data_IF_516539257021
#
_entry.id   IF_516539257021
#
_cell.length_a   1.000
_cell.length_b   1.000
_cell.length_c   1.000
_cell.angle_alpha   90.00
_cell.angle_beta   90.00
_cell.angle_gamma   90.00
#
_symmetry.space_group_name_H-M   'P 1'
#
loop_
_entity.id
_entity.type
_entity.pdbx_description
1 polymer ?
#
# COMPACT_ATOMS: atom_id res chain seq x y z
N UNK A 1 -56.20 28.72 -8.52
CA UNK A 1 -55.30 27.19 -8.83
C UNK A 1 -54.05 27.23 -9.59
N UNK A 2 -53.23 28.33 -9.89
CA UNK A 2 -52.07 28.53 -10.36
C UNK A 2 -50.73 28.02 -9.76
N UNK A 3 -50.96 28.95 -8.28
CA UNK A 3 -50.18 29.21 -7.15
C UNK A 3 -50.24 27.76 -6.78
N UNK A 4 -51.25 27.26 -6.16
CA UNK A 4 -50.98 26.19 -5.88
C UNK A 4 -50.08 24.91 -6.40
N UNK A 5 -50.42 24.80 -7.77
CA UNK A 5 -49.46 24.14 -8.53
C UNK A 5 -48.11 23.92 -8.03
N UNK A 6 -47.78 25.53 -8.30
CA UNK A 6 -46.28 25.79 -8.37
C UNK A 6 -45.82 25.65 -6.94
N UNK A 7 -46.49 25.70 -5.65
CA UNK A 7 -46.24 25.45 -4.52
C UNK A 7 -45.64 24.32 -4.09
N UNK A 8 -46.90 23.11 -4.75
CA UNK A 8 -46.69 21.50 -4.22
C UNK A 8 -44.94 21.05 -5.41
N UNK A 9 -45.02 21.89 -7.02
CA UNK A 9 -43.79 21.09 -7.57
C UNK A 9 -42.32 21.79 -6.80
N UNK A 10 -42.50 23.11 -5.71
CA UNK A 10 -41.25 23.35 -4.97
C UNK A 10 -41.34 22.25 -3.79
N UNK A 11 -42.80 21.94 -3.07
CA UNK A 11 -42.42 20.92 -2.24
C UNK A 11 -42.07 19.97 -2.01
N UNK A 12 -42.26 19.13 -3.96
CA UNK A 12 -41.86 18.37 -3.89
C UNK A 12 -40.44 18.28 -3.91
N UNK A 13 -39.87 19.17 -5.20
CA UNK A 13 -38.73 19.23 -5.66
C UNK A 13 -37.98 19.24 -3.76
N UNK A 14 -37.76 19.79 -3.10
CA UNK A 14 -37.36 20.22 -1.99
C UNK A 14 -37.27 18.70 -1.12
N UNK A 15 -38.54 18.28 -1.31
CA UNK A 15 -37.96 16.38 -0.22
C UNK A 15 -37.29 15.79 -1.19
N UNK A 16 -37.12 15.84 -2.78
CA UNK A 16 -36.19 14.71 -3.53
C UNK A 16 -35.16 15.62 -3.24
N UNK A 17 -34.43 16.34 -2.64
CA UNK A 17 -32.77 16.78 -2.02
C UNK A 17 -32.64 16.18 -0.88
N UNK A 18 -33.59 16.12 -0.05
CA UNK A 18 -33.60 15.60 1.23
C UNK A 18 -33.05 13.72 1.45
N UNK A 19 -33.14 13.76 0.13
CA UNK A 19 -32.86 11.79 0.15
C UNK A 19 -30.93 12.40 -0.61
N UNK A 20 -30.08 12.85 0.50
CA UNK A 20 -28.71 13.04 0.49
C UNK A 20 -28.14 11.98 0.69
N UNK A 21 -27.80 10.85 -0.13
CA UNK A 21 -26.57 10.04 0.11
C UNK A 21 -26.43 9.72 2.10
N UNK A 22 -27.12 9.05 2.25
CA UNK A 22 -26.60 8.66 3.44
C UNK A 22 -25.31 8.15 3.10
N UNK A 23 -24.36 8.46 3.47
CA UNK A 23 -22.65 7.57 3.59
C UNK A 23 -23.16 6.40 4.30
N UNK A 24 -23.30 5.41 3.23
CA UNK A 24 -22.40 3.99 3.87
C UNK A 24 -21.24 4.41 5.00
N UNK A 25 -21.01 4.19 6.33
CA UNK A 25 -20.11 4.12 7.13
C UNK A 25 -19.45 2.65 6.55
N UNK A 26 -19.13 2.04 5.44
CA UNK A 26 -18.84 0.35 4.87
C UNK A 26 -17.74 0.38 5.64
N UNK A 27 -17.36 0.97 6.68
CA UNK A 27 -16.06 0.62 7.06
C UNK A 27 -16.19 -0.04 8.67
N UNK A 28 -17.81 0.06 9.36
CA UNK A 28 -17.68 -0.57 10.41
C UNK A 28 -18.32 -1.54 10.60
N UNK A 29 -19.10 -1.97 9.62
CA UNK A 29 -19.11 -3.88 9.81
C UNK A 29 -17.99 -4.43 9.17
N UNK A 30 -16.99 -4.22 8.73
CA UNK A 30 -16.18 -4.98 7.85
C UNK A 30 -14.95 -5.63 9.26
N UNK A 31 -15.17 -6.86 9.20
CA UNK A 31 -13.84 -7.49 10.60
C UNK A 31 -12.41 -7.10 10.20
N UNK A 32 -12.36 -6.18 10.84
CA UNK A 32 -10.43 -6.24 10.95
C UNK A 32 -9.87 -6.70 12.12
N UNK A 33 -8.74 -7.03 11.55
CA UNK A 33 -8.28 -7.67 12.81
C UNK A 33 -6.93 -6.71 12.82
N UNK A 34 -6.35 -6.20 14.64
CA UNK A 34 -5.23 -5.69 14.78
C UNK A 34 -3.91 -6.23 14.21
N UNK A 35 -2.55 -5.68 13.57
CA UNK A 35 -1.29 -6.06 13.44
C UNK A 35 -0.33 -5.52 13.98
N UNK A 36 0.67 -5.75 14.45
CA UNK A 36 1.66 -5.66 15.20
C UNK A 36 2.38 -5.51 14.51
N UNK A 37 3.37 -4.72 13.31
CA UNK A 37 4.52 -4.89 12.73
C UNK A 37 5.64 -4.65 13.25
N UNK A 38 7.03 -5.67 13.91
CA UNK A 38 7.95 -5.25 14.45
C UNK A 38 9.42 -5.44 12.78
N UNK A 39 9.73 -4.44 12.78
CA UNK A 39 11.42 -4.35 11.48
C UNK A 39 12.64 -4.22 12.06
N UNK A 40 13.10 -5.65 11.86
CA UNK A 40 14.97 -5.62 11.96
C UNK A 40 15.45 -5.22 10.80
N UNK A 41 16.57 -4.51 11.28
CA UNK A 41 17.69 -4.12 10.56
C UNK A 41 18.78 -4.42 10.54
N UNK A 42 19.06 -5.51 11.29
CA UNK A 42 20.56 -6.17 11.76
C UNK A 42 21.53 -6.64 10.64
N UNK A 43 21.02 -6.65 9.28
CA UNK A 43 22.06 -6.80 8.12
C UNK A 43 22.42 -5.63 7.52
N UNK A 44 21.83 -4.55 8.02
CA UNK A 44 21.83 -3.17 7.38
C UNK A 44 22.94 -2.32 7.85
N UNK A 45 23.97 -1.94 7.07
CA UNK A 45 25.64 -1.13 7.88
C UNK A 45 25.10 0.05 7.68
N UNK A 46 24.58 0.36 6.55
CA UNK A 46 24.09 1.97 6.28
C UNK A 46 23.22 2.75 6.79
N UNK A 47 22.87 3.79 6.55
CA UNK A 47 21.49 4.43 6.79
C UNK A 47 20.43 4.30 6.68
N UNK A 48 19.94 4.19 8.04
CA UNK A 48 18.52 3.51 8.13
C UNK A 48 17.47 4.55 6.83
N UNK A 49 16.45 3.61 6.36
CA UNK A 49 15.61 4.38 5.37
C UNK A 49 14.84 5.25 6.50
N UNK A 50 13.97 5.80 5.56
CA UNK A 50 12.66 6.59 6.68
C UNK A 50 11.63 6.15 6.91
N UNK A 51 11.37 5.15 6.81
CA UNK A 51 10.13 3.88 6.45
C UNK A 51 10.25 2.94 5.45
N UNK A 52 8.68 2.43 5.53
CA UNK A 52 8.78 1.06 4.95
C UNK A 52 7.11 1.14 4.36
N UNK A 53 6.92 1.25 2.79
CA UNK A 53 5.68 0.87 2.63
C UNK A 53 5.37 -0.99 2.61
N UNK A 54 4.10 -1.37 3.04
CA UNK A 54 3.39 -2.65 3.31
C UNK A 54 2.66 -2.66 2.54
N UNK A 55 1.90 -3.80 1.93
CA UNK A 55 1.37 -3.73 0.40
C UNK A 55 0.92 -5.16 0.97
N UNK A 56 -0.79 -5.47 1.46
CA UNK A 56 -1.02 -7.16 1.70
C UNK A 56 -1.58 -7.03 0.44
N UNK A 57 -1.65 -8.14 -0.58
CA UNK A 57 -2.90 -8.51 -1.75
C UNK A 57 -3.57 -9.81 -1.31
N UNK A 58 -4.51 -9.41 -1.02
CA UNK A 58 -5.57 -10.38 -0.97
C UNK A 58 -5.47 -11.69 -1.59
N UNK A 59 -5.94 -12.95 -1.35
CA UNK A 59 -5.33 -14.16 -2.34
C UNK A 59 -6.74 -15.16 -1.74
N UNK A 60 -6.95 -15.78 -3.28
CA UNK A 60 -8.17 -16.62 -3.77
C UNK A 60 -9.94 -15.76 -2.88
N UNK A 61 -9.90 -14.65 -2.91
CA UNK A 61 -10.78 -13.55 -3.14
C UNK A 61 -11.42 -13.28 -1.70
N UNK A 62 -10.33 -13.74 -0.90
CA UNK A 62 -10.82 -13.31 0.70
C UNK A 62 -9.58 -11.78 1.17
N UNK A 63 -10.74 -11.04 1.81
CA UNK A 63 -9.83 -9.68 2.13
C UNK A 63 -9.89 -8.83 1.26
N UNK A 64 -8.97 -7.64 1.35
CA UNK A 64 -9.13 -6.31 0.73
C UNK A 64 -7.69 -6.42 0.66
N UNK A 65 -7.02 -5.29 -0.77
CA UNK A 65 -6.10 -5.04 -0.16
C UNK A 65 -5.47 -3.99 0.44
N UNK A 66 -4.64 -3.46 1.62
CA UNK A 66 -4.24 -3.20 2.58
C UNK A 66 -3.03 -2.18 1.83
N UNK A 67 -3.36 -1.22 1.93
CA UNK A 67 -1.32 -0.38 1.86
C UNK A 67 -0.87 0.63 2.33
N UNK A 68 -0.20 0.76 2.82
CA UNK A 68 0.25 1.17 4.55
C UNK A 68 1.93 1.88 4.53
N UNK A 69 2.03 3.14 4.89
CA UNK A 69 3.11 3.52 5.50
C UNK A 69 3.49 3.46 6.61
N UNK A 70 4.79 2.67 7.27
CA UNK A 70 4.91 2.70 8.78
C UNK A 70 6.24 2.78 8.56
N UNK A 71 6.79 3.39 9.73
CA UNK A 71 7.81 4.00 10.18
C UNK A 71 8.81 3.11 10.34
N UNK A 72 9.79 3.14 10.11
CA UNK A 72 11.37 2.01 9.80
C UNK A 72 11.53 1.39 10.83
N UNK A 73 10.53 1.46 12.32
CA UNK A 73 10.36 0.44 13.24
C UNK A 73 9.36 -0.62 12.97
N UNK A 74 8.27 -0.20 12.11
CA UNK A 74 7.07 -0.64 12.22
C UNK A 74 5.93 0.16 12.67
N UNK A 75 5.19 -0.99 12.75
CA UNK A 75 3.93 -0.43 13.89
C UNK A 75 2.93 -0.97 13.41
N UNK A 76 1.50 -0.04 14.28
CA UNK A 76 0.59 -1.11 13.86
C UNK A 76 -0.10 -0.82 13.08
N UNK A 77 -1.53 -1.56 12.52
CA UNK A 77 -2.03 -1.81 11.43
C UNK A 77 -3.31 -2.65 11.36
N UNK A 78 -4.91 -2.04 10.87
CA UNK A 78 -5.70 -3.16 10.38
C UNK A 78 -5.80 -3.46 9.57
N UNK A 79 -5.53 -4.67 9.32
CA UNK A 79 -6.22 -6.04 8.28
C UNK A 79 -7.45 -6.87 8.04
N UNK A 80 -8.07 -6.90 7.04
CA UNK A 80 -8.77 -7.69 6.96
C UNK A 80 -8.57 -9.31 7.14
N UNK A 81 -9.51 -9.92 7.77
CA UNK A 81 -9.20 -11.43 7.97
C UNK A 81 -9.07 -12.03 6.42
N UNK A 82 -8.06 -13.03 6.39
CA UNK A 82 -7.88 -13.29 5.05
C UNK A 82 -6.31 -14.13 4.58
N UNK A 83 -6.17 -14.16 3.64
CA UNK A 83 -5.02 -14.88 3.07
C UNK A 83 -4.70 -13.75 2.28
N UNK A 84 -3.23 -13.57 2.33
CA UNK A 84 -2.50 -12.50 1.86
C UNK A 84 -1.10 -13.07 1.42
N UNK A 85 -0.66 -12.29 -0.24
CA UNK A 85 0.66 -12.13 -0.40
C UNK A 85 1.30 -10.43 0.14
N UNK A 86 2.29 -10.56 0.54
CA UNK A 86 3.00 -9.49 0.69
C UNK A 86 4.17 -9.00 0.72
N UNK A 87 4.24 -7.56 0.34
CA UNK A 87 5.08 -7.09 -0.24
C UNK A 87 5.53 -5.56 0.91
N UNK A 88 6.93 -5.69 1.62
CA UNK A 88 7.23 -4.61 1.63
C UNK A 88 8.43 -4.05 1.50
N UNK A 89 8.37 -2.43 1.46
CA UNK A 89 10.17 -2.30 0.54
C UNK A 89 10.16 -0.55 1.27
N UNK A 90 11.31 -0.26 1.50
CA UNK A 90 11.33 1.16 1.90
C UNK A 90 11.05 1.93 0.81
N UNK A 91 10.44 2.61 1.12
CA UNK A 91 9.97 4.10 -0.02
C UNK A 91 10.39 5.51 -0.23
N UNK A 92 12.11 5.56 0.43
CA UNK A 92 12.47 6.98 0.20
C UNK A 92 13.77 6.80 -0.64
N UNK A 93 13.10 6.47 -1.90
CA UNK A 93 14.22 6.08 -2.65
C UNK A 93 14.39 7.36 -4.11
N UNK A 94 15.42 7.83 -4.36
CA UNK A 94 15.96 8.54 -5.89
C UNK A 94 15.68 8.01 -6.71
N UNK A 95 16.22 7.14 -7.00
CA UNK A 95 16.71 6.23 -8.12
C UNK A 95 15.78 5.63 -8.75
N UNK A 96 15.72 4.12 -7.94
CA UNK A 96 14.68 3.39 -7.43
C UNK A 96 13.47 3.53 -7.43
N UNK A 97 12.72 3.20 -8.19
CA UNK A 97 11.08 3.27 -8.66
C UNK A 97 10.42 2.03 -8.66
N UNK A 98 9.34 1.77 -8.18
CA UNK A 98 8.34 0.55 -8.00
C UNK A 98 7.19 1.18 -9.34
N UNK A 99 6.97 0.05 -9.90
CA UNK A 99 5.71 -0.19 -10.85
C UNK A 99 4.88 -1.70 -10.48
N UNK A 100 3.45 -1.68 -11.04
CA UNK A 100 3.02 -2.91 -10.82
C UNK A 100 2.54 -3.24 -9.95
N UNK A 101 2.06 -2.00 -9.04
CA UNK A 101 2.12 -2.10 -7.88
C UNK A 101 0.14 -2.48 -7.34
N UNK A 102 -0.67 -2.75 -8.85
CA UNK A 102 -2.05 -3.52 -8.43
C UNK A 102 -2.29 -5.02 -8.00
N UNK A 103 -1.16 -5.82 -8.50
CA UNK A 103 -0.91 -6.78 -8.38
C UNK A 103 0.20 -7.44 -7.29
N UNK A 104 0.39 -8.18 -6.90
CA UNK A 104 1.95 -9.01 -6.43
C UNK A 104 2.88 -9.59 -7.03
N UNK A 105 2.17 -9.67 -8.33
CA UNK A 105 2.52 -10.83 -9.53
C UNK A 105 3.78 -9.55 -10.49
N UNK A 106 3.19 -8.40 -10.70
CA UNK A 106 3.22 -7.31 -11.23
C UNK A 106 4.37 -6.47 -10.58
N UNK A 107 4.32 -6.64 -9.00
CA UNK A 107 5.10 -5.84 -8.93
C UNK A 107 6.63 -5.48 -8.79
N UNK A 108 7.32 -4.47 -9.54
CA UNK A 108 8.34 -5.01 -9.30
C UNK A 108 9.26 -3.13 -9.26
N UNK A 109 10.60 -3.55 -9.23
CA UNK A 109 11.59 -2.46 -8.68
C UNK A 109 12.16 -2.00 -10.06
N UNK A 110 12.51 -1.06 -10.26
CA UNK A 110 13.15 -0.88 -11.87
C UNK A 110 14.13 0.29 -11.51
N UNK A 111 15.26 1.16 -11.93
CA UNK A 111 15.58 2.33 -12.60
C UNK A 111 15.63 2.58 -13.48
N UNK A 112 15.40 4.26 -13.64
CA UNK A 112 15.86 4.99 -15.00
C UNK A 112 16.80 5.14 -15.84
N UNK A 113 16.93 4.96 -17.13
CA UNK A 113 17.50 5.44 -17.54
C UNK A 113 18.14 6.88 -17.61
N UNK A 114 19.48 6.93 -17.74
CA UNK A 114 20.79 8.08 -17.68
C UNK A 114 19.98 8.91 -19.49
N UNK A 115 19.54 10.31 -19.33
CA UNK A 115 19.54 10.82 -20.21
C UNK A 115 20.54 11.84 -20.64
N UNK A 116 21.39 11.03 -21.31
CA UNK A 116 22.41 11.86 -22.15
C UNK A 116 23.34 12.86 -21.46
N UNK A 117 24.53 12.22 -21.32
CA UNK A 117 25.91 12.79 -21.63
C UNK A 117 26.57 12.27 -22.39
N UNK A 118 26.34 13.12 -23.70
CA UNK A 118 26.97 13.15 -25.32
C UNK A 118 27.79 12.53 -26.00
N UNK A 119 27.99 11.27 -25.04
CA UNK A 119 28.84 9.74 -25.58
C UNK A 119 28.13 9.46 -26.71
N UNK A 120 28.15 9.70 -28.03
CA UNK A 120 28.03 8.79 -29.37
C UNK A 120 28.74 7.33 -29.12
N UNK A 121 27.16 6.11 -28.60
CA UNK A 121 27.57 5.55 -27.86
C UNK A 121 25.89 4.53 -27.77
N UNK A 122 25.16 3.76 -28.30
CA UNK A 122 24.38 3.01 -28.36
C UNK A 122 23.83 2.48 -27.12
N UNK A 123 24.97 2.54 -26.07
CA UNK A 123 24.84 1.92 -24.66
C UNK A 123 23.70 3.04 -24.06
N UNK A 124 22.85 2.47 -22.98
CA UNK A 124 21.73 2.76 -22.40
C UNK A 124 22.35 3.07 -20.67
N UNK A 125 22.85 4.07 -20.52
CA UNK A 125 23.23 4.11 -19.61
C UNK A 125 22.27 4.27 -18.33
N UNK A 126 22.56 3.46 -16.75
CA UNK A 126 21.55 3.27 -15.90
C UNK A 126 21.96 4.22 -14.73
N UNK A 127 20.95 4.69 -13.90
CA UNK A 127 21.65 5.35 -12.72
C UNK A 127 21.81 3.85 -11.52
N UNK A 128 23.26 4.39 -11.05
CA UNK A 128 23.34 3.69 -9.82
C UNK A 128 22.28 3.63 -9.13
N UNK A 129 21.11 2.05 -8.52
CA UNK A 129 20.10 1.90 -7.79
C UNK A 129 20.76 2.59 -6.51
N UNK A 130 19.74 3.01 -5.53
CA UNK A 130 19.72 3.19 -3.99
C UNK A 130 19.36 1.93 -3.24
N UNK A 131 20.00 1.95 -2.03
CA UNK A 131 19.68 0.78 -1.06
C UNK A 131 18.49 0.73 -1.26
N UNK A 132 18.09 -0.43 -1.95
CA UNK A 132 16.23 -1.06 -1.26
C UNK A 132 16.42 -2.22 -0.74
N UNK A 133 15.66 -2.07 0.16
CA UNK A 133 15.32 -3.45 1.23
C UNK A 133 13.91 -3.77 0.79
N UNK A 134 13.80 -5.11 0.79
CA UNK A 134 12.74 -5.65 0.41
C UNK A 134 12.42 -6.98 1.41
N UNK A 135 10.96 -7.22 1.60
CA UNK A 135 10.68 -8.41 2.31
C UNK A 135 9.46 -8.72 1.57
N UNK A 136 9.32 -10.42 0.75
CA UNK A 136 8.32 -10.88 0.28
C UNK A 136 7.63 -11.81 0.97
N UNK A 137 6.93 -12.06 1.57
CA UNK A 137 5.55 -13.69 1.63
C UNK A 137 4.90 -13.76 0.75
N UNK A 138 4.50 -15.28 0.21
CA UNK A 138 4.18 -15.57 -0.78
C UNK A 138 2.76 -16.03 -0.15
N UNK A 139 2.45 -16.27 1.45
CA UNK A 139 1.71 -16.53 1.76
C UNK A 139 1.17 -16.01 3.56
N UNK A 140 0.48 -15.48 3.53
CA UNK A 140 0.27 -15.53 5.02
C UNK A 140 -1.03 -14.96 5.52
N UNK A 141 -1.79 -15.91 6.09
CA UNK A 141 -2.98 -15.65 6.98
C UNK A 141 -3.27 -15.00 8.50
N UNK A 142 -4.05 -14.43 8.01
CA UNK A 142 -5.12 -12.87 9.25
C UNK A 142 -6.07 -13.68 9.39
N UNK A 143 -6.13 -13.95 11.07
CA UNK A 143 -7.37 -14.83 11.55
C UNK A 143 -8.23 -13.73 12.33
N UNK A 144 -9.68 -13.88 12.33
CA UNK A 144 -10.08 -13.01 12.72
C UNK A 144 -9.83 -13.38 14.23
N UNK A 145 -9.73 -12.21 15.00
CA UNK A 145 -9.18 -12.41 16.34
C UNK A 145 -9.03 -10.85 16.60
N UNK A 146 -9.57 -11.02 18.19
CA UNK A 146 -9.68 -9.55 19.04
C UNK A 146 -8.39 -9.34 19.56
N UNK A 147 -7.30 -10.16 19.85
CA UNK A 147 -6.15 -10.07 19.84
C UNK A 147 -5.08 -9.39 18.85
N UNK A 148 -3.77 -8.54 19.11
CA UNK A 148 -3.18 -8.08 17.91
C UNK A 148 -2.41 -9.64 17.38
N UNK A 149 -2.01 -9.38 16.32
CA UNK A 149 -1.13 -10.45 15.71
C UNK A 149 0.60 -9.15 15.87
N UNK A 150 1.47 -10.32 16.06
CA UNK A 150 2.73 -9.56 16.02
C UNK A 150 3.22 -10.45 15.20
N UNK A 151 4.29 -9.58 14.25
CA UNK A 151 4.77 -10.08 13.18
C UNK A 151 6.20 -9.28 12.80
N UNK A 152 7.46 -10.13 13.22
CA UNK A 152 8.78 -9.54 13.46
C UNK A 152 9.17 -9.94 11.95
N UNK A 153 9.87 -9.30 11.45
CA UNK A 153 9.96 -8.88 9.89
C UNK A 153 11.17 -8.38 9.63
N UNK A 154 11.90 -9.72 8.80
CA UNK A 154 13.41 -8.72 8.32
C UNK A 154 13.83 -8.66 6.90
N UNK A 155 13.81 -6.96 6.90
CA UNK A 155 13.93 -6.82 5.37
C UNK A 155 15.46 -6.87 5.10
N UNK A 156 15.32 -7.50 3.34
CA UNK A 156 16.84 -8.39 3.24
C UNK A 156 17.16 -6.91 1.98
N UNK A 157 18.36 -6.94 1.85
CA UNK A 157 18.91 -5.84 0.79
C UNK A 157 19.11 -6.43 -0.80
N UNK A 158 18.07 -6.11 -1.63
CA UNK A 158 18.59 -6.69 -3.13
C UNK A 158 19.74 -6.20 -3.88
N UNK A 159 20.23 -5.38 -3.50
CA UNK A 159 21.08 -4.54 -4.21
C UNK A 159 22.32 -4.91 -3.19
N UNK A 160 22.68 -5.57 -4.11
CA UNK A 160 24.66 -6.52 -3.23
C UNK A 160 25.50 -5.81 -3.84
N UNK A 161 26.03 -4.67 -3.40
CA UNK A 161 27.37 -3.98 -3.75
C UNK A 161 28.48 -5.25 -4.19
N UNK A 162 29.25 -5.57 -5.12
CA UNK A 162 30.16 -6.20 -5.80
C UNK A 162 31.57 -5.05 -5.27
#
# INVERSE_FOLDING_TARGET
MRDTRYIILVLLSSLLMLTGCSRRDVLDDYPVSGVEISLDWAGVTDELPEGVRIIFYPKGGEGRKVDRYLSVQGGEMKVPPGRYSVVAYNYNTEVVRIRGEESYETIEAYTGYCNGLGIAGTEKMVWSPDPLYVLNIDELKIKKSDEVFHLDWELESVIKNY
#
